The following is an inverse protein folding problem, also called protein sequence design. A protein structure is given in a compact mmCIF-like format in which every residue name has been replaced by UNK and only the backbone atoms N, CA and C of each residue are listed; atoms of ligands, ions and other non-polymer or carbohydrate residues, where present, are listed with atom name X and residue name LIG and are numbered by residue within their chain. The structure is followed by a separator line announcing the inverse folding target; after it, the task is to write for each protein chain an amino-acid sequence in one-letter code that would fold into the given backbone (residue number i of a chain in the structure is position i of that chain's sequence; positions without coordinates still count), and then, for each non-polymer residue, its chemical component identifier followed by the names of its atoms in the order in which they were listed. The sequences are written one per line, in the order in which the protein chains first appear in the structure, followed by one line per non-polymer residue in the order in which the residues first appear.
data_IF_269079588426
#
_entry.id   IF_269079588426
#
_cell.length_a   1.000
_cell.length_b   1.000
_cell.length_c   1.000
_cell.angle_alpha   90.00
_cell.angle_beta   90.00
_cell.angle_gamma   90.00
#
_symmetry.space_group_name_H-M   'P 1'
#
loop_
_entity.id
_entity.type
_entity.pdbx_description
1 polymer ?
#
# COMPACT_ATOMS: atom_id res chain seq x y z
N UNK A 1 20.48 15.07 3.30
CA UNK A 1 19.55 15.64 2.17
C UNK A 1 19.31 13.71 1.15
N UNK A 2 20.18 13.42 0.96
CA UNK A 2 20.48 12.62 -0.12
C UNK A 2 20.41 10.57 0.98
N UNK A 3 20.93 10.94 2.21
CA UNK A 3 20.27 10.03 2.74
C UNK A 3 18.71 9.51 3.06
N UNK A 4 17.95 10.68 3.49
CA UNK A 4 16.65 10.78 3.72
C UNK A 4 15.60 10.12 2.44
N UNK A 5 16.00 10.64 1.10
CA UNK A 5 15.41 10.08 0.30
C UNK A 5 16.20 8.85 -0.26
N UNK A 6 17.22 8.30 -0.28
CA UNK A 6 17.06 7.23 -0.42
C UNK A 6 16.57 6.01 -0.01
N UNK A 7 16.55 6.45 1.62
CA UNK A 7 15.41 5.74 2.56
C UNK A 7 14.17 5.78 2.17
N UNK A 8 14.06 7.06 1.57
CA UNK A 8 12.05 7.22 0.73
C UNK A 8 11.85 5.99 0.31
N UNK A 9 13.25 6.31 -0.88
CA UNK A 9 12.78 5.45 -1.98
C UNK A 9 12.86 3.25 -1.54
N UNK A 10 13.79 3.11 -0.69
CA UNK A 10 13.89 2.02 0.05
C UNK A 10 12.75 1.42 0.49
N UNK A 11 12.16 2.79 1.66
CA UNK A 11 10.66 2.30 2.10
C UNK A 11 9.47 1.93 1.06
N UNK A 12 9.41 2.51 0.01
CA UNK A 12 8.92 3.00 -1.14
C UNK A 12 8.71 1.70 -2.09
N UNK A 13 9.65 1.33 -2.43
CA UNK A 13 10.14 0.29 -3.13
C UNK A 13 9.49 -1.44 -2.19
N UNK A 14 10.41 -1.69 -1.55
CA UNK A 14 10.21 -2.58 -0.53
C UNK A 14 8.48 -2.85 0.08
N UNK A 15 8.01 -1.22 0.30
CA UNK A 15 6.11 -0.83 0.85
C UNK A 15 5.54 -1.20 -0.45
N UNK A 16 6.02 -1.17 -1.95
CA UNK A 16 4.98 -1.20 -3.03
C UNK A 16 5.34 -2.94 -3.62
N UNK A 17 6.47 -3.18 -3.08
CA UNK A 17 6.63 -5.18 -4.11
C UNK A 17 5.94 -5.42 -2.40
N UNK A 18 5.40 -5.22 -1.44
CA UNK A 18 5.00 -6.19 -0.65
C UNK A 18 3.15 -6.01 -0.55
N UNK A 19 2.97 -4.55 -1.21
CA UNK A 19 1.33 -4.77 -1.42
C UNK A 19 1.36 -5.43 -2.89
N UNK A 20 2.03 -5.45 -3.73
CA UNK A 20 1.29 -6.40 -4.94
C UNK A 20 1.68 -7.80 -4.22
N UNK A 21 2.34 -8.23 -3.37
CA UNK A 21 2.57 -10.09 -2.96
C UNK A 21 1.01 -9.65 -1.79
N UNK A 22 0.56 -8.84 -1.37
CA UNK A 22 -0.30 -8.64 -0.87
C UNK A 22 -1.31 -8.81 -1.56
N UNK A 23 -1.70 -8.09 -2.71
CA UNK A 23 -3.04 -7.89 -3.40
C UNK A 23 -3.15 -9.12 -4.42
N UNK A 24 -1.98 -9.86 -4.53
CA UNK A 24 -1.77 -10.72 -5.62
C UNK A 24 -2.12 -12.29 -5.49
N UNK A 25 -1.45 -12.29 -3.56
CA UNK A 25 -1.67 -13.71 -2.64
C UNK A 25 -3.47 -13.82 -2.44
N UNK A 26 -3.77 -15.35 -2.80
CA UNK A 26 -5.03 -15.72 -1.57
C UNK A 26 -4.68 -15.73 -0.36
N UNK A 27 -4.01 -15.45 0.21
CA UNK A 27 -3.82 -15.65 2.08
C UNK A 27 -4.04 -14.48 2.50
N UNK A 28 -5.37 -13.99 2.16
CA UNK A 28 -6.04 -12.45 3.47
C UNK A 28 -6.50 -13.06 4.38
N UNK A 29 -7.12 -14.36 4.13
CA UNK A 29 -8.20 -14.67 4.84
C UNK A 29 -8.34 -16.88 5.18
N UNK A 30 -8.00 -17.33 6.28
CA UNK A 30 -8.41 -18.15 6.68
C UNK A 30 -9.46 -18.77 7.15
N UNK A 31 -10.54 -19.70 6.86
CA UNK A 31 -11.33 -20.54 7.50
C UNK A 31 -11.47 -22.17 7.18
N UNK A 32 -11.98 -22.37 8.70
CA UNK A 32 -12.09 -24.00 8.26
C UNK A 32 -13.87 -24.33 7.98
N UNK A 33 -13.62 -24.91 6.59
CA UNK A 33 -15.18 -25.37 6.72
C UNK A 33 -15.23 -27.09 5.99
N UNK A 34 -15.82 -28.17 7.00
CA UNK A 34 -15.87 -29.34 7.13
C UNK A 34 -14.60 -30.33 7.39
N UNK A 35 -13.79 -29.40 8.21
CA UNK A 35 -12.51 -30.10 8.78
C UNK A 35 -11.37 -29.49 7.60
N UNK A 36 -12.17 -28.96 6.90
CA UNK A 36 -10.33 -28.83 5.65
C UNK A 36 -10.14 -27.03 5.89
N UNK A 37 -8.96 -26.65 5.93
CA UNK A 37 -8.68 -25.24 5.55
C UNK A 37 -8.65 -24.80 4.22
N UNK A 38 -9.59 -23.62 4.45
CA UNK A 38 -9.95 -22.94 2.78
C UNK A 38 -9.27 -21.29 3.04
N UNK A 39 -8.40 -20.65 1.74
CA UNK A 39 -7.89 -19.84 1.99
C UNK A 39 -9.25 -18.99 1.25
N UNK A 40 -8.92 -17.46 1.19
CA UNK A 40 -10.17 -16.08 0.42
C UNK A 40 -8.89 -15.54 0.29
N UNK A 41 -8.31 -15.06 -0.65
CA UNK A 41 -7.68 -14.02 -1.59
C UNK A 41 -9.17 -12.54 -2.11
N UNK A 42 -8.45 -11.58 -2.48
CA UNK A 42 -9.30 -10.61 -3.00
C UNK A 42 -9.44 -10.98 -4.09
N UNK A 43 -9.05 -12.05 -4.91
CA UNK A 43 -9.55 -11.78 -6.44
C UNK A 43 -10.20 -13.77 -6.54
N UNK A 44 -9.67 -14.46 -6.02
CA UNK A 44 -10.36 -15.91 -5.91
C UNK A 44 -10.09 -16.55 -4.11
N UNK A 45 -11.06 -17.57 -4.60
CA UNK A 45 -11.01 -18.34 -3.13
C UNK A 45 -10.66 -19.69 -3.41
N UNK A 46 -9.94 -20.66 -2.64
CA UNK A 46 -9.26 -21.74 -2.77
C UNK A 46 -9.64 -22.66 -1.72
N UNK A 47 -10.33 -23.71 -2.18
CA UNK A 47 -10.58 -25.06 -1.71
C UNK A 47 -9.60 -25.82 -1.68
N UNK A 48 -9.37 -26.84 -0.91
CA UNK A 48 -8.36 -27.90 -0.97
C UNK A 48 -8.21 -28.16 -2.81
N UNK A 49 -7.33 -28.27 -3.14
CA UNK A 49 -7.34 -29.08 -4.85
C UNK A 49 -7.90 -28.00 -6.02
N UNK A 50 -8.43 -27.22 -5.38
CA UNK A 50 -8.97 -26.30 -6.66
C UNK A 50 -9.06 -24.78 -6.19
N UNK A 51 -9.16 -23.79 -7.14
CA UNK A 51 -9.59 -21.92 -6.94
C UNK A 51 -10.37 -21.68 -7.48
N UNK A 52 -11.70 -21.07 -6.90
CA UNK A 52 -12.67 -20.43 -7.72
C UNK A 52 -12.08 -18.91 -7.62
N UNK A 53 -12.59 -18.18 -8.73
CA UNK A 53 -12.69 -16.87 -9.12
C UNK A 53 -13.97 -16.48 -8.01
N UNK A 54 -14.04 -15.02 -7.56
CA UNK A 54 -14.94 -14.55 -6.89
C UNK A 54 -16.47 -14.33 -8.20
N UNK A 55 -17.21 -15.34 -8.10
CA UNK A 55 -18.39 -14.77 -9.33
C UNK A 55 -19.96 -13.73 -9.32
N UNK A 56 -19.41 -13.71 -7.44
CA UNK A 56 -20.27 -12.66 -7.06
C UNK A 56 -19.54 -11.66 -6.95
N UNK A 57 -20.30 -9.98 -7.76
CA UNK A 57 -19.91 -8.71 -7.11
C UNK A 57 -20.02 -8.39 -5.74
N UNK A 58 -19.54 -8.98 -4.73
CA UNK A 58 -19.35 -8.30 -3.41
C UNK A 58 -19.14 -6.55 -3.09
N UNK A 59 -19.75 -5.95 -3.39
CA UNK A 59 -19.52 -4.64 -3.62
C UNK A 59 -18.12 -3.69 -2.51
N UNK A 60 -18.18 -4.56 -1.44
CA UNK A 60 -16.64 -4.30 -0.51
C UNK A 60 -15.42 -4.76 -1.06
N UNK A 61 -15.70 -5.98 -1.62
CA UNK A 61 -14.66 -6.65 -2.29
C UNK A 61 -13.94 -5.64 -3.52
N UNK A 62 -15.25 -5.10 -4.55
CA UNK A 62 -14.79 -4.01 -5.38
C UNK A 62 -14.12 -3.00 -5.05
N UNK A 63 -14.49 -2.27 -4.17
CA UNK A 63 -13.77 -1.32 -3.44
C UNK A 63 -12.56 -1.38 -2.67
N UNK A 64 -12.16 -2.39 -1.97
CA UNK A 64 -11.02 -2.95 -1.57
C UNK A 64 -10.12 -3.02 -2.67
N UNK A 65 -10.21 -3.76 -4.11
CA UNK A 65 -9.74 -4.21 -5.35
C UNK A 65 -9.34 -2.99 -5.70
N UNK A 66 -10.26 -1.69 -5.77
CA UNK A 66 -10.21 -0.76 -6.29
C UNK A 66 -9.01 0.76 -5.70
N UNK A 67 -9.24 0.72 -4.57
CA UNK A 67 -8.13 1.19 -3.81
C UNK A 67 -6.90 0.72 -3.43
N UNK A 68 -6.98 -0.44 -3.47
CA UNK A 68 -5.44 -1.43 -3.88
C UNK A 68 -4.66 -1.08 -4.76
N UNK A 69 -5.72 -1.12 -5.89
CA UNK A 69 -4.95 -0.67 -7.30
C UNK A 69 -4.38 0.93 -7.38
N UNK A 70 -5.15 2.02 -6.92
CA UNK A 70 -4.95 3.22 -6.58
C UNK A 70 -3.74 3.38 -6.16
N UNK A 71 -3.88 2.81 -4.97
CA UNK A 71 -2.71 3.02 -3.71
C UNK A 71 -1.20 2.63 -4.78
N UNK A 72 -1.29 1.42 -5.30
CA UNK A 72 -0.13 0.34 -5.76
C UNK A 72 0.42 1.76 -7.75
N UNK A 73 -0.49 2.46 -8.01
CA UNK A 73 -0.46 3.24 -9.37
C UNK A 73 0.35 4.59 -8.48
N UNK A 74 -0.36 5.10 -7.51
CA UNK A 74 0.28 6.45 -6.88
C UNK A 74 1.77 5.89 -6.36
N UNK A 75 1.67 5.22 -5.57
CA UNK A 75 2.90 5.10 -4.81
C UNK A 75 3.95 4.87 -6.20
N UNK A 76 3.93 3.75 -7.43
CA UNK A 76 4.88 3.69 -8.35
C UNK A 76 5.09 5.04 -9.23
N UNK A 77 3.78 5.93 -9.37
CA UNK A 77 4.28 7.12 -9.74
C UNK A 77 5.57 8.30 -8.87
N UNK A 78 5.22 8.14 -7.38
CA UNK A 78 5.77 8.00 -6.49
C UNK A 78 7.06 8.15 -6.47
N UNK A 79 7.76 6.70 -6.84
CA UNK A 79 8.90 6.37 -6.82
C UNK A 79 9.37 6.63 -8.35
N UNK A 80 8.92 7.12 -9.33
CA UNK A 80 9.24 7.53 -10.61
C UNK A 80 9.62 8.79 -10.15
N UNK A 81 8.83 9.99 -9.66
CA UNK A 81 9.11 11.19 -9.11
C UNK A 81 10.22 11.22 -7.82
N UNK A 82 10.00 10.35 -7.31
CA UNK A 82 11.40 10.47 -6.46
C UNK A 82 12.57 10.03 -6.88
N UNK A 83 12.77 8.64 -7.90
CA UNK A 83 14.07 8.53 -8.37
C UNK A 83 13.88 10.23 -9.35
N UNK A 84 13.60 10.72 -10.11
CA UNK A 84 14.06 11.79 -10.71
C UNK A 84 13.93 12.82 -9.98
N UNK A 85 13.84 12.97 -8.60
CA UNK A 85 14.19 14.03 -8.04
C UNK A 85 15.95 13.56 -7.14
N UNK A 86 16.18 12.20 -7.29
CA UNK A 86 17.26 12.37 -7.19
C UNK A 86 18.50 12.04 -8.15
N UNK A 87 17.89 12.01 -9.18
CA UNK A 87 18.97 12.59 -10.09
C UNK A 87 19.22 13.56 -10.14
N UNK A 88 18.34 14.68 -10.14
CA UNK A 88 18.73 16.07 -10.58
C UNK A 88 17.97 16.24 -12.12
N UNK A 89 17.03 15.45 -12.34
CA UNK A 89 16.39 15.40 -13.80
C UNK A 89 15.88 16.93 -13.58
N UNK A 90 16.38 17.73 -14.75
CA UNK A 90 15.91 19.51 -14.83
C UNK A 90 15.05 19.29 -15.64
N UNK A 91 13.50 18.39 -16.12
CA UNK A 91 12.88 18.63 -16.97
C UNK A 91 11.62 19.60 -16.50
N UNK A 92 11.32 19.64 -15.31
CA UNK A 92 10.66 21.02 -13.92
C UNK A 92 10.83 21.43 -13.23
N UNK A 93 11.67 22.64 -13.47
CA UNK A 93 11.78 23.34 -12.46
C UNK A 93 10.89 24.17 -11.52
N UNK A 94 9.65 24.23 -11.92
CA UNK A 94 8.46 25.21 -11.55
C UNK A 94 7.79 24.14 -10.52
N UNK A 95 8.19 23.18 -9.88
CA UNK A 95 7.43 22.11 -9.22
C UNK A 95 8.63 21.45 -8.61
N UNK A 96 8.42 21.24 -6.76
CA UNK A 96 9.58 20.93 -6.13
C UNK A 96 8.94 19.60 -6.22
N UNK A 97 9.70 18.19 -6.82
CA UNK A 97 9.62 17.00 -7.47
C UNK A 97 9.83 16.12 -5.64
N UNK A 98 10.75 16.47 -5.14
CA UNK A 98 10.42 15.99 -3.71
C UNK A 98 9.07 16.07 -2.95
N UNK A 99 8.71 17.27 -2.80
CA UNK A 99 7.13 17.44 -2.28
C UNK A 99 6.41 16.71 -2.93
N UNK A 100 5.96 16.63 -4.36
CA UNK A 100 4.96 16.11 -4.81
C UNK A 100 5.26 14.39 -4.54
N UNK A 101 6.36 14.26 -4.19
CA UNK A 101 6.66 12.60 -4.60
C UNK A 101 6.05 12.22 -3.23
N UNK A 102 6.43 12.94 -1.94
CA UNK A 102 6.01 13.20 -0.65
C UNK A 102 4.51 12.81 -0.15
N UNK A 103 3.49 13.82 -0.79
CA UNK A 103 2.54 14.14 -1.25
C UNK A 103 1.66 12.38 -1.56
N UNK A 104 2.40 11.82 -2.80
CA UNK A 104 1.90 10.75 -3.75
C UNK A 104 2.03 9.63 -2.55
N UNK A 105 3.11 9.44 -2.05
CA UNK A 105 3.34 8.85 -0.87
C UNK A 105 2.22 8.55 0.39
N UNK A 106 2.02 9.74 0.73
CA UNK A 106 0.94 10.16 1.39
C UNK A 106 -0.75 9.53 1.38
N UNK A 107 -0.66 9.81 -0.15
CA UNK A 107 -1.75 9.43 -0.97
C UNK A 107 -2.13 8.22 -0.80
N UNK A 108 -1.08 7.32 -1.39
CA UNK A 108 -1.07 5.94 -1.35
C UNK A 108 -0.87 5.25 -0.08
N UNK A 109 -0.53 5.72 1.18
CA UNK A 109 -0.81 5.09 2.51
C UNK A 109 -2.02 5.74 2.68
N UNK A 110 -2.84 6.50 2.61
CA UNK A 110 -4.17 6.72 2.68
C UNK A 110 -5.24 5.58 2.26
N UNK A 111 -4.70 5.14 1.17
CA UNK A 111 -5.89 5.01 -0.22
C UNK A 111 -5.96 2.93 0.45
N UNK A 112 -4.57 2.54 0.38
CA UNK A 112 -3.97 0.95 1.27
C UNK A 112 -4.60 1.30 2.63
N UNK A 113 -4.29 2.23 3.73
CA UNK A 113 -5.09 2.02 4.93
C UNK A 113 -6.97 1.87 4.63
N UNK A 114 -6.95 2.79 3.72
CA UNK A 114 -8.45 2.65 3.62
C UNK A 114 -9.00 1.10 3.02
N UNK A 115 -8.27 0.58 2.51
CA UNK A 115 -8.64 -0.60 1.79
C UNK A 115 -8.63 -1.73 3.04
N UNK A 116 -7.37 -1.87 3.88
CA UNK A 116 -7.32 -2.22 5.12
C UNK A 116 -8.21 -2.51 5.83
N UNK A 117 -8.76 -1.49 6.21
CA UNK A 117 -9.64 -0.90 7.16
C UNK A 117 -11.15 -1.36 6.72
N UNK A 118 -11.81 -1.11 5.35
CA UNK A 118 -12.55 -1.29 4.80
C UNK A 118 -12.88 -3.01 4.88
N UNK A 119 -11.49 -3.95 4.32
CA UNK A 119 -11.70 -5.75 4.84
C UNK A 119 -11.58 -5.74 5.76
N UNK A 120 -11.36 -5.31 6.69
CA UNK A 120 -11.09 -5.59 8.09
C UNK A 120 -12.57 -5.27 8.50
N UNK A 121 -13.11 -4.09 8.95
CA UNK A 121 -14.40 -4.06 9.33
C UNK A 121 -15.96 -4.86 8.90
N UNK A 122 -15.82 -5.26 7.47
CA UNK A 122 -16.47 -6.65 6.55
C UNK A 122 -16.17 -7.59 7.05
N UNK A 123 -14.82 -8.08 7.75
CA UNK A 123 -14.60 -9.16 7.70
C UNK A 123 -15.05 -9.68 9.04
N UNK A 124 -14.45 -8.77 9.99
CA UNK A 124 -14.77 -8.67 11.31
C UNK A 124 -16.49 -9.03 11.47
N UNK A 125 -17.52 -7.83 11.01
CA UNK A 125 -18.67 -8.26 11.07
C UNK A 125 -19.35 -9.35 10.61
N UNK A 126 -18.81 -9.73 9.27
CA UNK A 126 -19.26 -10.85 8.46
C UNK A 126 -19.68 -11.95 8.92
N UNK A 127 -17.90 -12.39 8.76
CA UNK A 127 -17.63 -13.87 9.99
C UNK A 127 -17.49 -13.91 11.06
N UNK A 128 -17.10 -12.66 11.85
CA UNK A 128 -16.94 -13.00 13.34
C UNK A 128 -19.16 -13.58 13.59
N UNK A 129 -19.48 -13.31 12.79
CA UNK A 129 -21.08 -14.09 13.42
C UNK A 129 -21.17 -15.01 12.88
N UNK A 130 -20.54 -15.61 11.11
CA UNK A 130 -20.89 -16.62 10.79
C UNK A 130 -20.19 -18.04 11.00
N UNK A 131 -18.73 -17.60 11.42
CA UNK A 131 -17.82 -18.57 11.51
C UNK A 131 -17.25 -18.74 12.87
N UNK A 132 -17.28 -20.20 13.11
CA UNK A 132 -16.76 -20.04 14.96
C UNK A 132 -15.00 -19.92 14.75
N UNK A 133 -14.25 -20.54 13.61
CA UNK A 133 -12.68 -21.31 13.26
C UNK A 133 -12.07 -20.12 12.57
N UNK A 134 -12.37 -18.83 12.22
CA UNK A 134 -11.77 -17.80 11.14
C UNK A 134 -9.89 -16.98 11.67
N UNK A 135 -9.08 -16.99 10.52
CA UNK A 135 -8.57 -15.84 11.20
C UNK A 135 -7.46 -15.23 9.82
N UNK A 136 -7.53 -13.74 10.11
CA UNK A 136 -6.24 -13.40 9.53
C UNK A 136 -4.54 -14.32 8.62
N UNK A 137 -4.84 -14.20 7.64
CA UNK A 137 -3.74 -14.74 6.81
C UNK A 137 -2.38 -13.87 6.92
N UNK A 138 -1.23 -14.81 6.24
CA UNK A 138 -0.05 -13.65 5.97
C UNK A 138 -0.26 -12.49 5.22
N UNK A 139 -1.04 -12.67 3.87
CA UNK A 139 -1.49 -11.89 3.02
C UNK A 139 -1.48 -9.99 3.76
N UNK A 140 -2.45 -10.26 4.48
CA UNK A 140 -2.89 -9.59 5.43
C UNK A 140 -1.82 -8.93 5.91
N UNK A 141 -1.30 -9.31 6.79
CA UNK A 141 0.21 -8.90 7.69
C UNK A 141 0.89 -7.77 7.18
N UNK A 142 1.35 -8.74 5.60
CA UNK A 142 2.47 -7.75 4.55
C UNK A 142 1.50 -6.39 4.13
N UNK A 143 -0.17 -6.59 3.82
CA UNK A 143 -0.97 -5.77 3.33
C UNK A 143 -0.83 -4.29 4.68
N UNK A 144 -0.90 -4.65 6.05
CA UNK A 144 -0.41 -3.62 6.86
C UNK A 144 0.98 -3.16 7.34
N UNK A 145 1.97 -4.32 6.60
CA UNK A 145 3.09 -3.56 6.45
C UNK A 145 3.84 -3.11 5.42
N UNK A 146 2.93 -2.89 4.81
CA UNK A 146 3.45 -2.27 3.44
C UNK A 146 2.44 -0.53 3.84
N UNK A 147 1.54 -0.63 5.01
CA UNK A 147 0.75 0.57 5.05
C UNK A 147 2.22 1.66 6.20
N UNK A 148 2.72 0.78 6.57
CA UNK A 148 3.56 1.22 8.08
C UNK A 148 5.08 1.98 6.76
N UNK A 149 5.45 1.20 5.75
CA UNK A 149 6.37 1.53 4.94
C UNK A 149 6.25 2.72 4.55
N UNK A 150 5.13 2.71 3.46
CA UNK A 150 4.61 3.64 3.17
C UNK A 150 3.75 4.96 3.71
N UNK A 151 3.86 5.16 4.57
CA UNK A 151 4.03 6.27 5.45
C UNK A 151 5.18 6.90 5.90
N UNK A 152 6.23 6.16 6.00
CA UNK A 152 7.57 6.19 6.53
C UNK A 152 8.28 6.84 5.81
N UNK A 153 8.17 6.47 4.21
CA UNK A 153 8.34 7.02 2.85
C UNK A 153 7.85 8.03 2.81
N UNK A 154 6.66 8.42 2.80
CA UNK A 154 6.40 9.92 2.99
C UNK A 154 7.21 10.79 3.83
N UNK A 155 7.19 10.69 5.42
CA UNK A 155 8.04 11.26 6.32
C UNK A 155 9.23 11.79 5.99
N UNK A 156 9.80 10.58 5.46
CA UNK A 156 11.49 11.32 4.67
C UNK A 156 11.88 11.98 3.44
N UNK A 157 10.74 11.43 2.55
CA UNK A 157 10.67 12.56 1.56
C UNK A 157 10.30 14.25 2.01
N UNK A 158 9.01 14.16 2.71
CA UNK A 158 8.46 15.19 3.42
C UNK A 158 9.63 16.29 4.23
N UNK A 159 10.55 15.33 4.86
CA UNK A 159 11.66 15.56 5.50
C UNK A 159 12.74 16.49 5.04
N UNK A 160 13.01 15.42 3.83
CA UNK A 160 14.44 15.91 2.88
C UNK A 160 13.53 17.50 1.99
N UNK A 161 12.60 17.46 1.70
CA UNK A 161 12.23 18.84 1.58
C UNK A 161 12.30 19.65 1.82
N UNK A 162 12.00 19.74 3.59
CA UNK A 162 11.86 20.96 4.49
C UNK A 162 13.53 21.43 4.71
N UNK A 163 14.53 19.96 4.23
CA UNK A 163 15.83 20.41 4.25
C UNK A 163 16.23 21.35 3.36
N UNK A 164 16.00 20.92 2.04
CA UNK A 164 16.25 21.73 1.08
C UNK A 164 15.55 23.42 0.81
N UNK A 165 14.37 23.56 1.64
CA UNK A 165 13.94 24.64 1.28
C UNK A 165 14.85 25.80 2.69
N UNK A 166 14.96 24.87 3.66
CA UNK A 166 16.40 26.22 4.56
C UNK A 166 16.86 26.91 4.15
N UNK A 167 17.72 26.39 2.88
CA UNK A 167 19.13 26.95 2.51
C UNK A 167 18.71 28.10 1.68
N UNK A 168 17.87 27.71 0.96
CA UNK A 168 17.26 28.97 -0.19
C UNK A 168 16.21 30.12 0.62
N UNK A 169 16.03 29.65 1.93
CA UNK A 169 15.33 31.33 2.24
C UNK A 169 16.71 31.89 3.27
N UNK A 170 17.40 30.93 3.56
CA UNK A 170 18.79 32.09 4.25
C UNK A 170 19.33 32.46 2.81
N UNK A 171 19.32 32.51 1.58
CA UNK A 171 20.37 32.84 0.92
C UNK A 171 19.29 33.98 -0.02
N UNK A 172 17.75 34.31 0.21
CA UNK A 172 17.33 35.07 -0.30
C UNK A 172 17.14 36.96 0.59
N UNK A 173 17.83 36.78 1.45
CA UNK A 173 18.24 37.99 2.74
C UNK A 173 19.46 38.61 2.29
#
# INVERSE_FOLDING_TARGET
MYSFMGGGLFCAGVGNILLIVSTATDYWMQYRQSSNYMHQGLWRYCTPGKCFPHNDSFAHLDATRAFMILSLLACFIGIIIGIMAFIHYSSFDRFDKTFAAGILFFISCFLVFLAMAVYTGVTINYYGKRYGNWRFSWSYIIGWVSVVLTFFSGIFYMCAYRMHECPRSANSH
#
